data_IF_164123574164
#
_entry.id   IF_164123574164
#
_cell.length_a   1.000
_cell.length_b   1.000
_cell.length_c   1.000
_cell.angle_alpha   90.00
_cell.angle_beta   90.00
_cell.angle_gamma   90.00
#
_symmetry.space_group_name_H-M   'P 1'
#
loop_
_entity.id
_entity.type
_entity.pdbx_description
1 polymer ?
#
# COMPACT_ATOMS: atom_id res chain seq x y z
N UNK A 1 -13.80 67.94 19.47
CA UNK A 1 -13.41 66.31 19.70
C UNK A 1 -11.80 65.97 18.67
N UNK A 2 -11.02 66.05 19.85
CA UNK A 2 -9.66 65.38 19.24
C UNK A 2 -9.07 64.74 19.33
N UNK A 3 -8.97 63.22 18.05
CA UNK A 3 -8.59 62.22 18.50
C UNK A 3 -7.30 62.02 18.62
N UNK A 4 -6.95 61.00 20.15
CA UNK A 4 -5.53 60.45 20.00
C UNK A 4 -5.16 59.10 19.42
N UNK A 5 -4.15 59.04 18.63
CA UNK A 5 -3.45 58.43 17.82
C UNK A 5 -2.68 57.29 19.16
N UNK A 6 -2.99 56.50 19.00
CA UNK A 6 -2.11 55.37 19.43
C UNK A 6 -1.30 54.65 18.61
N UNK A 7 -0.04 54.94 19.05
CA UNK A 7 1.04 54.37 18.41
C UNK A 7 1.50 52.51 18.94
N UNK A 8 0.99 51.49 17.95
CA UNK A 8 1.79 50.34 18.21
C UNK A 8 3.33 50.23 18.06
N UNK A 9 4.01 49.37 19.15
CA UNK A 9 5.13 49.42 19.02
C UNK A 9 5.62 47.92 18.37
N UNK A 10 6.09 47.55 17.58
CA UNK A 10 6.36 45.97 17.15
C UNK A 10 8.54 46.04 17.10
N UNK A 11 8.29 44.75 18.39
CA UNK A 11 9.39 44.29 18.69
C UNK A 11 9.73 43.25 17.95
N UNK A 12 10.51 43.36 17.12
CA UNK A 12 11.52 42.01 16.24
C UNK A 12 12.14 41.24 17.27
N UNK A 13 12.36 40.18 17.08
CA UNK A 13 13.00 38.91 17.60
C UNK A 13 14.84 39.00 17.60
N UNK A 14 15.73 39.13 17.94
CA UNK A 14 17.44 39.54 17.43
C UNK A 14 17.39 37.77 16.76
N UNK A 15 17.83 37.89 15.69
CA UNK A 15 18.55 36.25 14.87
C UNK A 15 20.13 36.60 15.46
N UNK A 16 20.43 35.66 16.53
CA UNK A 16 21.82 34.85 16.81
C UNK A 16 22.69 34.05 15.55
N UNK A 17 23.18 34.50 15.28
CA UNK A 17 24.22 33.52 14.16
C UNK A 17 24.92 32.96 15.26
N UNK A 18 25.26 31.64 15.09
CA UNK A 18 26.82 31.53 15.90
C UNK A 18 27.43 31.03 14.70
N UNK A 19 28.39 31.86 14.15
CA UNK A 19 29.82 31.21 13.46
C UNK A 19 31.02 30.39 14.71
N UNK A 20 31.28 29.04 14.52
CA UNK A 20 31.76 28.49 14.85
C UNK A 20 33.24 28.03 13.75
N UNK A 21 34.83 28.72 14.15
CA UNK A 21 35.17 28.79 13.02
C UNK A 21 36.08 27.68 12.67
N UNK A 22 36.41 27.86 11.49
CA UNK A 22 37.85 26.89 10.69
C UNK A 22 38.87 27.21 11.44
N UNK A 23 39.51 26.32 11.73
CA UNK A 23 41.09 26.05 12.61
C UNK A 23 41.78 25.15 11.83
N UNK A 24 42.45 25.15 10.96
CA UNK A 24 43.27 24.21 10.39
C UNK A 24 45.01 24.43 11.22
N UNK A 25 45.09 23.45 11.56
CA UNK A 25 46.59 23.07 11.80
C UNK A 25 46.79 21.57 11.28
N UNK A 26 48.15 21.32 10.95
CA UNK A 26 48.70 20.44 10.60
C UNK A 26 48.76 18.97 11.38
N UNK A 27 49.60 17.87 10.51
CA UNK A 27 49.98 16.75 10.66
C UNK A 27 50.94 16.49 12.14
N UNK A 28 50.59 15.51 12.89
CA UNK A 28 51.76 14.08 12.90
C UNK A 28 51.09 12.79 13.21
N UNK A 29 51.29 12.34 12.42
CA UNK A 29 52.47 11.25 12.59
C UNK A 29 52.21 9.39 13.57
N UNK A 30 52.07 8.52 12.61
CA UNK A 30 52.15 7.10 12.97
C UNK A 30 51.63 6.96 14.71
N UNK A 31 50.72 5.90 14.37
CA UNK A 31 51.01 4.81 15.05
C UNK A 31 49.82 3.15 14.52
N UNK A 32 50.47 2.45 13.95
CA UNK A 32 50.20 1.22 13.29
C UNK A 32 49.55 0.59 13.95
N UNK A 33 48.48 0.00 14.82
CA UNK A 33 47.77 -1.71 15.43
C UNK A 33 47.27 -1.84 14.70
N UNK A 34 48.02 -3.16 13.96
CA UNK A 34 47.39 -4.80 13.31
C UNK A 34 46.65 -5.59 14.34
N UNK A 35 45.52 -5.83 14.14
CA UNK A 35 45.09 -6.92 15.03
C UNK A 35 44.89 -7.73 14.25
N UNK A 36 45.62 -8.77 13.89
CA UNK A 36 45.40 -10.45 13.25
C UNK A 36 44.44 -11.04 13.85
N UNK A 37 43.57 -11.76 12.94
CA UNK A 37 42.98 -12.86 13.23
C UNK A 37 43.38 -14.15 11.90
N UNK A 38 44.26 -14.96 13.25
CA UNK A 38 44.61 -16.47 12.16
C UNK A 38 43.55 -16.70 12.81
N UNK A 39 42.79 -18.15 12.00
CA UNK A 39 42.52 -19.35 12.40
C UNK A 39 42.07 -20.34 11.35
N UNK A 40 43.16 -21.12 10.74
CA UNK A 40 43.54 -22.25 9.92
C UNK A 40 42.14 -22.87 9.46
N UNK A 41 42.24 -23.28 8.49
CA UNK A 41 41.52 -24.41 7.91
C UNK A 41 42.54 -24.93 6.40
N UNK A 42 43.08 -26.10 6.67
CA UNK A 42 43.99 -26.70 5.49
C UNK A 42 43.67 -27.14 3.87
N UNK A 43 43.84 -26.75 3.23
CA UNK A 43 43.35 -27.34 1.59
C UNK A 43 43.46 -28.91 1.69
N UNK A 44 42.30 -29.49 1.10
CA UNK A 44 42.31 -31.17 0.54
C UNK A 44 42.21 -30.90 -0.76
N UNK A 45 43.07 -31.51 -1.42
CA UNK A 45 43.13 -31.69 -2.97
C UNK A 45 41.85 -32.25 -3.47
N UNK A 46 41.11 -32.20 -4.13
CA UNK A 46 40.81 -32.91 -5.17
C UNK A 46 41.09 -32.45 -7.17
N UNK A 47 41.56 -32.72 -7.55
CA UNK A 47 41.71 -32.98 -8.95
C UNK A 47 40.82 -32.55 -10.32
N UNK A 48 40.58 -32.08 -11.15
CA UNK A 48 40.34 -32.20 -12.52
C UNK A 48 39.17 -32.92 -13.21
N UNK A 49 38.23 -31.65 -13.49
CA UNK A 49 37.90 -31.72 -14.72
C UNK A 49 37.36 -30.13 -15.28
N UNK A 50 38.55 -30.25 -16.06
CA UNK A 50 38.51 -29.34 -17.35
C UNK A 50 37.21 -29.30 -17.81
N UNK A 51 36.11 -29.17 -17.92
CA UNK A 51 35.11 -28.25 -19.28
C UNK A 51 34.71 -27.02 -19.16
N UNK A 52 35.43 -26.11 -20.27
CA UNK A 52 34.61 -24.91 -19.94
C UNK A 52 33.86 -25.09 -21.15
N UNK A 53 32.41 -24.88 -19.95
CA UNK A 53 30.93 -24.17 -21.06
C UNK A 53 31.30 -22.94 -20.76
N UNK A 54 31.18 -22.02 -22.27
CA UNK A 54 30.79 -20.77 -22.69
C UNK A 54 29.67 -20.41 -22.16
N UNK A 55 29.41 -19.67 -21.09
CA UNK A 55 27.89 -19.37 -20.84
C UNK A 55 27.42 -18.43 -22.06
N UNK A 56 26.21 -18.39 -22.76
CA UNK A 56 26.10 -16.98 -23.90
C UNK A 56 25.87 -15.82 -22.91
N UNK A 57 26.78 -14.85 -23.17
CA UNK A 57 26.41 -13.77 -22.71
C UNK A 57 24.96 -13.47 -22.54
N UNK A 58 24.46 -12.72 -21.29
CA UNK A 58 23.46 -12.24 -21.47
C UNK A 58 22.93 -11.34 -21.54
N UNK A 59 21.50 -10.84 -22.64
CA UNK A 59 21.47 -9.94 -23.55
C UNK A 59 21.72 -8.75 -22.17
N UNK A 60 21.97 -7.81 -22.67
CA UNK A 60 22.48 -6.23 -22.22
C UNK A 60 21.03 -5.73 -22.00
N UNK A 61 20.44 -5.33 -20.73
CA UNK A 61 19.20 -5.31 -19.91
C UNK A 61 19.50 -3.69 -20.25
N UNK A 62 18.56 -3.02 -21.34
CA UNK A 62 18.63 -1.39 -21.44
C UNK A 62 17.60 -1.50 -20.36
N UNK A 63 18.32 -0.49 -19.30
CA UNK A 63 17.40 0.32 -18.55
C UNK A 63 17.55 1.56 -18.42
N UNK A 64 15.67 1.38 -18.85
CA UNK A 64 15.30 2.75 -19.08
C UNK A 64 15.05 3.97 -18.09
N UNK A 65 15.94 5.01 -18.63
CA UNK A 65 16.57 6.10 -18.18
C UNK A 65 14.97 6.52 -16.72
N UNK A 66 15.36 6.89 -15.70
CA UNK A 66 14.47 7.71 -14.95
C UNK A 66 13.93 9.07 -15.03
N UNK A 67 12.42 8.60 -15.65
CA UNK A 67 11.44 9.86 -16.02
C UNK A 67 11.17 10.86 -14.79
N UNK A 68 11.99 11.81 -15.11
CA UNK A 68 11.40 13.15 -14.45
C UNK A 68 10.37 13.33 -13.98
N UNK A 69 10.41 13.83 -12.23
CA UNK A 69 8.65 13.92 -11.50
C UNK A 69 8.17 15.62 -12.53
N UNK A 70 7.74 15.28 -13.40
CA UNK A 70 6.96 16.82 -13.52
C UNK A 70 5.75 16.49 -14.13
N UNK A 71 4.32 16.74 -13.60
CA UNK A 71 3.01 16.69 -14.24
C UNK A 71 2.43 15.08 -13.48
N UNK A 72 1.74 15.34 -12.41
CA UNK A 72 1.05 14.21 -12.27
C UNK A 72 -0.76 14.24 -13.13
N UNK A 73 -0.61 13.91 -14.13
CA UNK A 73 -1.95 13.62 -15.00
C UNK A 73 -2.84 13.16 -14.01
N UNK A 74 -4.05 13.71 -14.04
CA UNK A 74 -5.03 13.29 -13.42
C UNK A 74 -5.25 12.04 -13.27
N UNK A 75 -5.61 11.18 -12.13
CA UNK A 75 -5.45 9.83 -11.90
C UNK A 75 -6.68 9.71 -12.78
N UNK A 76 -7.04 8.50 -13.84
CA UNK A 76 -7.69 8.03 -14.53
C UNK A 76 -8.69 7.29 -13.29
N UNK A 77 -10.35 8.64 -13.54
CA UNK A 77 -11.47 8.15 -12.36
C UNK A 77 -11.52 6.27 -12.89
N UNK A 78 -11.44 5.41 -11.89
CA UNK A 78 -11.93 4.60 -11.75
C UNK A 78 -13.41 4.09 -12.72
N UNK A 79 -13.75 3.30 -13.55
CA UNK A 79 -14.63 3.36 -14.75
C UNK A 79 -15.80 3.29 -14.18
N UNK A 80 -16.71 4.16 -14.03
CA UNK A 80 -18.08 4.18 -13.52
C UNK A 80 -18.75 2.97 -14.35
N UNK A 81 -18.64 1.47 -13.61
CA UNK A 81 -19.42 0.42 -13.66
C UNK A 81 -19.11 -0.75 -14.72
N UNK A 82 -17.98 -1.36 -14.43
CA UNK A 82 -17.86 -2.54 -14.72
C UNK A 82 -17.06 -4.13 -13.54
N UNK A 83 -17.72 -4.99 -13.26
CA UNK A 83 -19.23 -5.71 -13.74
C UNK A 83 -19.44 -6.22 -12.78
N UNK A 84 -20.98 -7.07 -12.18
CA UNK A 84 -21.47 -7.74 -11.63
C UNK A 84 -21.09 -8.22 -10.17
N UNK A 85 -21.36 -7.55 -9.18
CA UNK A 85 -22.43 -8.22 -8.25
C UNK A 85 -23.92 -7.63 -8.52
N UNK A 86 -24.74 -8.58 -8.15
CA UNK A 86 -26.17 -8.09 -8.05
C UNK A 86 -26.48 -6.76 -7.95
N UNK A 87 -26.65 -5.97 -8.58
CA UNK A 87 -27.26 -4.47 -8.16
C UNK A 87 -28.18 -4.83 -7.82
N UNK A 88 -28.65 -4.33 -6.36
CA UNK A 88 -30.08 -4.32 -5.95
C UNK A 88 -30.62 -2.77 -6.89
N UNK A 89 -31.77 -3.09 -7.67
CA UNK A 89 -32.49 -2.64 -8.46
C UNK A 89 -32.50 -1.15 -7.29
N UNK A 90 -31.95 0.42 -7.59
CA UNK A 90 -31.98 1.22 -6.93
C UNK A 90 -33.43 1.81 -7.11
N UNK A 91 -34.36 1.37 -8.04
CA UNK A 91 -35.93 2.23 -7.83
C UNK A 91 -36.36 0.94 -7.45
N UNK A 92 -36.38 0.18 -6.78
CA UNK A 92 -36.65 -1.13 -5.80
C UNK A 92 -37.25 -0.14 -4.19
N UNK A 93 -38.70 -0.39 -3.99
CA UNK A 93 -38.87 0.62 -2.42
C UNK A 93 -38.28 0.14 -1.44
N UNK A 94 -37.81 -0.60 -1.44
CA UNK A 94 -37.00 -1.18 0.09
C UNK A 94 -35.55 -0.42 0.35
N UNK A 95 -34.68 0.53 -1.25
CA UNK A 95 -33.51 0.78 -0.71
C UNK A 95 -33.46 2.28 -0.51
N UNK A 96 -34.88 3.04 -0.70
CA UNK A 96 -34.69 4.33 -1.11
C UNK A 96 -34.68 4.88 0.69
N UNK A 97 -34.68 4.29 1.85
CA UNK A 97 -34.42 4.94 2.94
C UNK A 97 -33.52 4.01 3.83
N UNK A 98 -32.46 3.44 3.22
CA UNK A 98 -31.39 2.76 4.47
C UNK A 98 -30.84 3.23 5.18
N UNK A 99 -31.01 3.61 6.53
CA UNK A 99 -29.42 4.59 7.48
C UNK A 99 -28.90 3.37 7.70
N UNK A 100 -27.78 3.69 6.53
CA UNK A 100 -26.14 2.14 7.00
C UNK A 100 -25.36 2.93 8.25
N UNK A 101 -24.97 2.47 8.84
CA UNK A 101 -24.01 2.71 9.95
C UNK A 101 -22.49 2.24 10.08
N UNK A 102 -21.45 2.11 10.55
CA UNK A 102 -20.20 1.77 10.32
C UNK A 102 -20.62 0.53 11.95
N UNK A 103 -20.17 -0.51 11.24
CA UNK A 103 -19.57 -1.69 12.86
C UNK A 103 -18.67 -2.34 12.52
N UNK A 104 -17.78 -2.03 11.68
CA UNK A 104 -16.14 -2.09 11.86
C UNK A 104 -15.54 -1.74 10.74
N UNK A 105 -14.16 -0.98 11.05
CA UNK A 105 -13.51 0.26 10.35
C UNK A 105 -12.11 0.10 10.42
N UNK A 106 -11.58 0.41 9.63
CA UNK A 106 -10.03 0.51 9.48
C UNK A 106 -9.25 1.71 8.66
N UNK A 107 -8.74 2.11 9.23
CA UNK A 107 -7.75 3.42 8.03
C UNK A 107 -6.39 2.95 8.09
N UNK A 108 -5.97 2.79 7.02
CA UNK A 108 -4.54 2.62 6.87
C UNK A 108 -3.78 4.15 6.20
N UNK A 109 -2.77 4.57 6.12
CA UNK A 109 -2.01 5.42 6.04
C UNK A 109 -1.40 5.77 4.67
N UNK A 110 -1.84 6.39 4.13
CA UNK A 110 -1.01 6.29 2.50
C UNK A 110 0.78 6.43 3.06
N UNK A 111 1.31 5.42 3.10
CA UNK A 111 2.44 4.95 3.05
C UNK A 111 2.83 3.83 2.26
N UNK A 112 4.23 3.88 1.78
CA UNK A 112 5.19 5.61 1.66
C UNK A 112 4.18 6.20 0.19
N UNK A 113 3.91 7.38 1.04
CA UNK A 113 3.25 8.86 0.32
C UNK A 113 3.59 9.16 -1.78
N UNK A 114 5.34 8.59 -1.64
CA UNK A 114 6.07 8.86 -2.69
C UNK A 114 6.00 7.58 -3.83
N UNK A 115 5.10 6.90 -3.31
CA UNK A 115 4.89 5.73 -4.23
C UNK A 115 3.56 5.58 -5.21
N UNK A 116 3.44 6.42 -6.07
CA UNK A 116 2.72 7.27 -6.92
C UNK A 116 1.79 5.82 -7.73
N UNK A 117 2.80 4.95 -8.14
CA UNK A 117 1.90 3.96 -9.04
C UNK A 117 0.97 3.32 -8.01
N UNK A 118 2.02 2.44 -6.94
CA UNK A 118 1.60 1.76 -6.02
C UNK A 118 -0.47 2.39 -5.13
N UNK A 119 -0.11 3.51 -4.74
CA UNK A 119 -1.13 4.75 -4.51
C UNK A 119 -2.78 4.48 -5.61
N UNK A 120 -1.69 4.52 -6.82
CA UNK A 120 -2.83 4.66 -8.16
C UNK A 120 -3.61 3.44 -8.00
N UNK A 121 -2.75 2.09 -7.90
CA UNK A 121 -3.35 0.83 -8.22
C UNK A 121 -4.44 0.90 -6.87
N UNK A 122 -3.79 1.09 -5.18
CA UNK A 122 -4.53 1.17 -4.52
C UNK A 122 -5.93 2.02 -4.11
N UNK A 123 -5.96 2.94 -5.16
CA UNK A 123 -7.20 3.88 -5.68
C UNK A 123 -8.32 3.14 -6.18
N UNK A 124 -7.95 2.51 -7.40
CA UNK A 124 -8.35 1.72 -8.61
C UNK A 124 -8.82 0.58 -7.60
N UNK A 125 -8.35 -0.30 -6.49
CA UNK A 125 -8.95 -1.16 -5.96
C UNK A 125 -9.63 -0.92 -5.19
N UNK A 126 -9.69 0.59 -4.25
CA UNK A 126 -10.92 0.81 -3.57
C UNK A 126 -12.42 1.66 -4.04
N UNK A 127 -12.19 1.84 -5.40
CA UNK A 127 -13.13 1.84 -6.64
C UNK A 127 -14.15 1.01 -6.70
N UNK A 128 -13.10 -0.15 -7.11
CA UNK A 128 -13.85 -1.58 -7.26
C UNK A 128 -14.72 -2.16 -5.91
N UNK A 129 -14.36 -1.99 -5.11
CA UNK A 129 -14.97 -2.30 -3.69
C UNK A 129 -15.89 -1.64 -2.73
N UNK A 130 -15.74 0.06 -3.26
CA UNK A 130 -16.82 0.72 -2.93
C UNK A 130 -18.46 0.20 -2.79
N UNK A 131 -19.15 0.36 -2.22
CA UNK A 131 -20.26 0.03 -2.17
C UNK A 131 -20.59 -1.08 -2.91
N UNK A 132 -19.72 -2.38 -2.56
CA UNK A 132 -20.71 -3.81 -2.51
C UNK A 132 -21.17 -3.97 -1.46
N UNK A 133 -22.09 -4.49 -2.18
CA UNK A 133 -23.70 -5.37 -0.86
C UNK A 133 -22.87 -6.62 -0.51
N UNK A 134 -22.44 -6.90 0.40
CA UNK A 134 -22.66 -8.73 0.68
C UNK A 134 -23.37 -9.03 1.50
N UNK A 135 -24.56 -10.23 0.53
CA UNK A 135 -25.65 -10.58 1.49
C UNK A 135 -25.27 -11.91 2.11
N UNK A 136 -26.75 -11.84 3.39
CA UNK A 136 -26.61 -12.95 3.99
C UNK A 136 -26.52 -14.08 3.49
N UNK A 137 -24.98 -14.98 4.20
CA UNK A 137 -24.50 -16.18 3.78
C UNK A 137 -23.30 -16.18 2.57
N UNK A 138 -23.31 -14.87 2.32
CA UNK A 138 -22.48 -14.37 0.78
C UNK A 138 -21.11 -14.32 1.38
N UNK A 139 -20.41 -15.47 0.47
CA UNK A 139 -18.66 -15.12 0.94
C UNK A 139 -18.49 -13.98 -0.04
N UNK A 140 -17.53 -12.95 0.05
CA UNK A 140 -16.76 -11.75 -0.81
C UNK A 140 -15.20 -12.59 -0.88
N UNK A 141 -15.55 -11.55 -2.04
CA UNK A 141 -13.49 -12.68 -2.68
C UNK A 141 -12.92 -11.00 -3.20
N UNK A 142 -12.06 -10.49 -2.55
CA UNK A 142 -11.50 -9.38 -2.92
C UNK A 142 -10.86 -9.58 -4.41
N UNK A 143 -10.18 -10.54 -4.58
CA UNK A 143 -9.37 -11.21 -5.36
C UNK A 143 -10.33 -10.84 -7.10
N UNK A 144 -11.87 -11.48 -6.87
CA UNK A 144 -11.96 -11.63 -7.44
C UNK A 144 -12.77 -10.05 -8.11
N UNK A 145 -13.32 -9.36 -6.60
CA UNK A 145 -14.03 -8.09 -7.51
C UNK A 145 -12.60 -7.00 -7.81
N UNK A 146 -11.48 -6.75 -7.60
CA UNK A 146 -10.57 -5.76 -8.20
C UNK A 146 -10.14 -6.66 -9.19
N UNK A 147 -10.49 -8.38 -9.62
CA UNK A 147 -10.32 -8.60 -10.78
C UNK A 147 -9.21 -9.18 -10.94
N UNK A 148 -9.04 -10.53 -11.05
CA UNK A 148 -7.83 -11.56 -10.94
C UNK A 148 -6.63 -10.94 -11.75
N UNK A 149 -5.78 -10.85 -11.20
CA UNK A 149 -4.30 -10.57 -11.64
C UNK A 149 -4.45 -9.02 -12.20
N UNK A 150 -5.28 -8.22 -11.46
CA UNK A 150 -4.81 -6.78 -11.70
C UNK A 150 -4.71 -6.34 -13.13
N UNK A 151 -5.89 -6.81 -14.08
CA UNK A 151 -5.44 -6.33 -15.49
C UNK A 151 -5.67 -5.18 -15.59
N UNK A 152 -4.84 -4.47 -17.15
CA UNK A 152 -4.58 -2.78 -17.09
C UNK A 152 -5.52 -2.43 -17.20
N UNK A 153 -6.85 -3.59 -18.25
CA UNK A 153 -8.02 -2.74 -19.34
C UNK A 153 -9.36 -2.22 -17.89
N UNK A 154 -8.74 -2.72 -16.32
CA UNK A 154 -9.36 -2.23 -15.29
C UNK A 154 -8.55 -0.97 -14.69
N UNK A 155 -7.74 -0.31 -15.49
CA UNK A 155 -7.34 0.99 -15.16
C UNK A 155 -5.92 0.85 -13.87
N UNK A 156 -5.14 -0.70 -13.62
CA UNK A 156 -4.14 -1.14 -13.20
C UNK A 156 -2.83 -0.69 -13.80
N UNK A 157 -2.12 0.07 -13.36
CA UNK A 157 -0.65 0.57 -13.94
C UNK A 157 0.41 -0.62 -13.19
N UNK A 158 1.51 -0.51 -13.70
CA UNK A 158 2.49 -1.45 -13.37
C UNK A 158 3.44 -0.16 -12.10
N UNK A 159 3.46 -1.51 -11.31
CA UNK A 159 4.22 -1.05 -10.03
C UNK A 159 4.86 -1.95 -9.07
N UNK A 160 5.61 -1.20 -7.76
CA UNK A 160 6.28 -2.08 -7.59
C UNK A 160 5.79 -3.08 -6.58
N UNK A 161 6.23 -4.36 -6.72
CA UNK A 161 5.40 -5.85 -5.90
C UNK A 161 7.29 -6.49 -5.44
N UNK A 162 6.52 -7.37 -4.56
CA UNK A 162 8.27 -7.82 -4.05
C UNK A 162 8.70 -8.96 -5.10
N UNK A 163 10.43 -8.26 -5.23
CA UNK A 163 10.61 -9.11 -6.59
C UNK A 163 10.86 -8.62 -7.49
N UNK A 164 10.21 -7.43 -7.86
CA UNK A 164 10.26 -6.81 -9.23
C UNK A 164 9.24 -5.91 -9.52
N UNK A 165 8.15 -5.71 -10.85
CA UNK A 165 7.23 -4.97 -11.04
C UNK A 165 6.00 -5.65 -11.91
N UNK A 166 5.00 -5.61 -11.35
CA UNK A 166 3.72 -6.30 -11.98
C UNK A 166 2.31 -5.26 -12.13
N UNK A 167 1.68 -5.60 -12.72
CA UNK A 167 0.49 -4.93 -12.55
C UNK A 167 -0.29 -5.16 -10.95
N UNK A 168 -0.14 -4.05 -10.64
CA UNK A 168 -1.71 -3.60 -9.34
C UNK A 168 -0.81 -4.02 -8.26
N UNK A 169 0.44 -3.65 -8.14
CA UNK A 169 1.36 -3.65 -6.68
C UNK A 169 0.65 -2.22 -6.32
N UNK A 170 0.80 -2.58 -4.85
CA UNK A 170 0.21 -1.41 -4.20
C UNK A 170 -1.40 -1.90 -3.51
N UNK A 171 -2.41 -3.02 -4.16
CA UNK A 171 -3.61 -3.70 -3.96
C UNK A 171 -3.59 -4.29 -2.51
N UNK A 172 -2.33 -4.56 -2.06
CA UNK A 172 -2.58 -5.49 -1.02
C UNK A 172 -2.96 -4.69 0.22
N UNK A 173 -2.76 -2.93 0.25
CA UNK A 173 -2.65 -2.48 1.26
C UNK A 173 -3.97 -2.12 1.73
N UNK A 174 -5.02 -2.12 0.58
CA UNK A 174 -6.83 -2.43 0.62
C UNK A 174 -7.15 -3.41 1.06
N UNK A 175 -6.70 -4.22 0.64
CA UNK A 175 -6.79 -5.90 0.91
C UNK A 175 -6.44 -6.20 2.56
N UNK A 176 -5.60 -5.46 2.91
CA UNK A 176 -5.29 -5.73 4.59
C UNK A 176 -6.13 -4.93 5.00
N UNK A 177 -6.36 -3.78 5.24
CA UNK A 177 -7.39 -2.73 5.66
C UNK A 177 -9.00 -3.24 5.56
N UNK A 178 -9.18 -3.70 4.96
CA UNK A 178 -10.45 -4.81 4.57
C UNK A 178 -10.47 -5.69 5.25
N UNK A 179 -9.61 -6.26 5.40
CA UNK A 179 -9.50 -7.88 6.39
C UNK A 179 -9.76 -6.98 7.84
N UNK A 180 -9.31 -5.78 8.53
CA UNK A 180 -9.25 -5.75 9.62
C UNK A 180 -10.73 -4.64 9.81
N UNK A 181 -11.27 -3.82 8.55
CA UNK A 181 -12.27 -3.57 9.00
C UNK A 181 -13.78 -4.75 8.78
N UNK A 182 -13.32 -5.65 8.24
CA UNK A 182 -14.29 -6.88 8.57
C UNK A 182 -14.60 -7.76 9.47
N UNK A 183 -12.53 -7.72 10.43
CA UNK A 183 -12.66 -8.19 11.50
C UNK A 183 -13.73 -7.65 12.84
N UNK A 184 -13.03 -6.69 12.69
CA UNK A 184 -13.48 -5.40 13.36
C UNK A 184 -15.26 -4.93 13.57
N UNK A 185 -15.93 -5.63 12.51
CA UNK A 185 -17.47 -5.76 11.90
C UNK A 185 -17.89 -7.34 13.06
N UNK A 186 -16.46 -7.89 12.65
CA UNK A 186 -17.16 -9.66 13.27
C UNK A 186 -17.99 -10.33 12.17
N UNK A 187 -17.41 -10.47 10.66
CA UNK A 187 -17.30 -11.14 9.49
C UNK A 187 -16.58 -12.40 9.86
N UNK A 188 -17.22 -13.30 8.80
CA UNK A 188 -16.65 -14.53 9.19
C UNK A 188 -15.31 -14.64 8.39
N UNK A 189 -14.06 -14.55 8.63
CA UNK A 189 -12.97 -14.99 7.76
C UNK A 189 -12.79 -15.96 7.48
N UNK A 190 -12.90 -16.10 6.02
CA UNK A 190 -13.03 -17.34 5.57
C UNK A 190 -11.81 -17.62 4.78
N UNK A 191 -10.75 -16.73 3.99
CA UNK A 191 -9.55 -17.02 3.44
C UNK A 191 -8.83 -15.83 4.25
N UNK A 192 -7.34 -15.86 4.55
CA UNK A 192 -6.38 -14.92 4.40
C UNK A 192 -4.95 -15.70 4.45
N UNK A 193 -4.14 -14.93 3.82
CA UNK A 193 -2.91 -15.29 4.12
C UNK A 193 -1.79 -13.76 4.56
N UNK A 194 -0.83 -13.96 5.07
CA UNK A 194 -0.09 -12.93 5.54
C UNK A 194 1.22 -12.70 4.51
N UNK A 195 1.79 -11.79 3.84
CA UNK A 195 2.62 -11.88 3.32
C UNK A 195 3.98 -12.42 3.60
N UNK A 196 4.86 -13.27 2.66
CA UNK A 196 6.14 -13.55 3.21
C UNK A 196 7.18 -12.39 3.30
N UNK A 197 7.41 -11.56 3.35
CA UNK A 197 8.04 -10.45 3.47
C UNK A 197 7.24 -9.23 4.22
N UNK A 198 8.40 -9.30 5.51
CA UNK A 198 7.37 -7.84 6.33
C UNK A 198 7.01 -6.78 5.31
N UNK A 199 5.62 -5.99 6.00
CA UNK A 199 5.39 -5.26 4.93
C UNK A 199 5.52 -3.89 5.93
N UNK A 200 5.57 -2.65 5.57
CA UNK A 200 5.88 -1.83 6.44
C UNK A 200 4.41 -0.46 6.60
N UNK A 201 2.81 -1.37 6.15
CA UNK A 201 1.74 -0.59 7.05
C UNK A 201 1.40 -1.65 7.82
N UNK A 202 1.83 -2.81 8.14
CA UNK A 202 1.11 -3.52 9.58
C UNK A 202 2.27 -4.50 10.27
N UNK A 203 1.90 -4.57 11.08
CA UNK A 203 3.00 -5.67 12.17
C UNK A 203 3.07 -6.85 11.49
N UNK A 204 3.76 -7.36 11.51
CA UNK A 204 4.30 -9.30 10.92
C UNK A 204 3.19 -9.80 11.20
N UNK A 205 2.40 -10.87 9.76
CA UNK A 205 1.44 -11.54 10.02
C UNK A 205 0.19 -10.77 10.64
N UNK A 206 0.22 -9.39 10.63
CA UNK A 206 -1.32 -8.76 10.84
C UNK A 206 -1.99 -8.46 9.49
N UNK A 207 -1.13 -8.84 8.47
CA UNK A 207 -1.79 -8.05 7.18
C UNK A 207 -2.42 -9.30 6.08
N UNK A 208 -3.34 -8.84 4.93
CA UNK A 208 -3.73 -9.68 4.35
C UNK A 208 -3.31 -9.78 2.70
N UNK A 209 -2.17 -10.60 2.35
CA UNK A 209 -1.80 -10.60 1.04
C UNK A 209 -2.50 -11.60 -0.16
N UNK A 210 -2.78 -11.00 -1.31
CA UNK A 210 -3.28 -11.65 -2.06
C UNK A 210 -1.98 -11.35 -3.19
N UNK A 211 -2.36 -12.62 -4.04
CA UNK A 211 -1.75 -13.24 -5.38
C UNK A 211 -2.34 -13.85 -6.26
N UNK A 212 -2.25 -13.75 -7.73
CA UNK A 212 -3.05 -14.37 -8.43
C UNK A 212 -2.31 -15.64 -8.60
N UNK A 213 -1.12 -15.45 -8.40
CA UNK A 213 -0.21 -16.54 -9.74
C UNK A 213 -0.07 -17.63 -8.23
N UNK A 214 -0.29 -17.64 -7.25
CA UNK A 214 -0.17 -18.54 -5.89
C UNK A 214 -1.86 -18.58 -5.77
N UNK A 215 -2.44 -18.06 -6.20
CA UNK A 215 -4.07 -18.36 -5.93
C UNK A 215 -4.70 -18.22 -4.28
N UNK A 216 -3.92 -16.69 -4.04
CA UNK A 216 -3.93 -16.29 -2.00
C UNK A 216 -4.99 -15.21 -2.40
N UNK A 217 -6.13 -15.11 -1.87
CA UNK A 217 -7.27 -14.81 -1.96
C UNK A 217 -7.68 -13.96 -0.27
N UNK A 218 -8.14 -12.79 -0.42
CA UNK A 218 -8.62 -12.17 1.16
C UNK A 218 -10.41 -12.63 1.11
N UNK A 219 -11.10 -13.38 1.53
CA UNK A 219 -12.25 -13.97 1.64
C UNK A 219 -12.90 -14.10 2.95
N UNK A 220 -13.94 -13.62 3.10
CA UNK A 220 -14.70 -13.45 4.48
C UNK A 220 -16.63 -13.51 4.16
N UNK A 221 -16.99 -14.05 5.11
CA UNK A 221 -18.91 -14.12 4.79
C UNK A 221 -19.51 -13.39 5.70
N UNK A 222 -20.17 -12.76 5.26
CA UNK A 222 -21.69 -12.21 5.60
C UNK A 222 -22.63 -13.88 6.73
N UNK A 223 -22.40 -13.74 7.83
CA UNK A 223 -23.02 -14.25 8.88
C UNK A 223 -24.03 -13.57 9.54
N UNK A 224 -24.41 -12.44 9.27
CA UNK A 224 -25.26 -11.38 9.44
C UNK A 224 -26.88 -11.80 9.02
N UNK A 225 -28.07 -11.73 9.70
CA UNK A 225 -29.08 -11.73 9.37
C UNK A 225 -29.64 -10.50 8.28
N UNK A 226 -28.54 -9.88 7.60
CA UNK A 226 -28.89 -8.89 6.75
C UNK A 226 -28.18 -8.21 5.73
N UNK A 227 -28.11 -7.85 4.49
CA UNK A 227 -27.13 -7.53 3.43
C UNK A 227 -25.65 -6.43 4.57
N UNK A 228 -24.91 -6.37 4.56
CA UNK A 228 -23.58 -5.65 4.67
C UNK A 228 -22.88 -4.51 3.75
N UNK A 229 -22.79 -3.27 3.27
CA UNK A 229 -21.90 -2.61 2.71
C UNK A 229 -20.53 -2.56 3.04
N UNK A 230 -19.73 -2.49 1.88
CA UNK A 230 -18.52 -2.17 1.97
C UNK A 230 -18.22 -0.64 1.52
N UNK A 231 -17.53 0.15 2.26
CA UNK A 231 -17.72 0.95 1.79
C UNK A 231 -16.11 1.96 2.16
N UNK A 232 -15.66 2.47 0.61
CA UNK A 232 -14.40 2.36 0.81
C UNK A 232 -13.65 3.70 0.00
N UNK A 233 -13.20 4.29 0.27
CA UNK A 233 -12.74 5.85 0.58
C UNK A 233 -11.26 6.05 0.55
N UNK A 234 -10.58 7.43 0.07
CA UNK A 234 -9.26 7.58 -0.05
C UNK A 234 -9.31 9.05 0.67
N UNK A 235 -8.21 9.53 1.26
CA UNK A 235 -8.18 10.93 1.09
C UNK A 235 -6.88 11.40 0.91
N UNK A 236 -6.22 12.56 1.50
CA UNK A 236 -4.64 13.10 1.24
C UNK A 236 -3.88 12.51 2.93
N UNK A 237 -4.64 11.82 3.75
CA UNK A 237 -4.44 11.43 4.91
C UNK A 237 -4.23 9.21 4.75
N UNK A 238 -5.20 8.80 3.71
CA UNK A 238 -4.93 7.59 3.70
C UNK A 238 -6.16 6.85 3.02
N UNK A 239 -6.33 5.51 2.97
CA UNK A 239 -7.45 5.12 2.69
C UNK A 239 -8.53 4.44 4.05
N UNK A 240 -9.75 4.48 3.87
CA UNK A 240 -10.67 4.29 5.04
C UNK A 240 -11.77 3.07 4.36
N UNK A 241 -11.72 2.41 4.95
CA UNK A 241 -12.65 1.18 5.01
C UNK A 241 -13.88 1.04 6.14
N UNK A 242 -14.95 0.97 5.78
CA UNK A 242 -15.98 0.30 6.72
C UNK A 242 -16.78 -0.36 6.08
N UNK A 243 -17.43 -1.74 7.51
CA UNK A 243 -18.16 -2.30 6.89
C UNK A 243 -19.42 -1.66 7.81
N UNK A 244 -20.38 -1.22 6.47
CA UNK A 244 -21.83 -0.89 7.21
C UNK A 244 -22.87 -1.80 7.44
N UNK A 245 -23.74 -1.27 8.05
CA UNK A 245 -24.80 -2.20 8.24
C UNK A 245 -26.61 -1.13 8.52
N UNK A 246 -27.56 -1.85 8.29
CA UNK A 246 -28.97 -0.99 8.17
C UNK A 246 -29.20 -0.79 9.87
N UNK A 247 -29.41 0.78 9.89
CA UNK A 247 -29.86 0.21 11.26
C UNK A 247 -31.45 0.41 11.30
N UNK A 248 -31.60 -1.04 11.96
CA UNK A 248 -33.21 -1.43 11.85
C UNK A 248 -34.10 -0.71 12.80
#
# INVERSE_FOLDING_TARGET
MKGKILGVLVVLPMFCAVSIGFGDLEKESSDNHTVAMESAFAPNETEGITETIEAPAAPEQVVPEPVAPDQADPVPAAPEQVAQATAVDPNSAAAANIVWASIGHEDIMLYPVEEDANNTNAQVACGYINGYIVKPGEIFSYANTIGKGTPPERGYVIAHVVGGYDYGGGVCKISSALYHAATNAGCKIIERHNHSQPVDYYAPGDDAAIAYKSRKDFRFRNDFGYDIMIQASYDETGYHLDILAPQL
#
